data_IF_703691293500
#
_entry.id   IF_703691293500
#
_cell.length_a   1.000
_cell.length_b   1.000
_cell.length_c   1.000
_cell.angle_alpha   90.00
_cell.angle_beta   90.00
_cell.angle_gamma   90.00
#
_symmetry.space_group_name_H-M   'P 1'
#
loop_
_entity.id
_entity.type
_entity.pdbx_description
1 polymer ?
#
# COMPACT_ATOMS: atom_id res chain seq x y z
N UNK A 1 -14.09 -21.02 -1.15
CA UNK A 1 -14.59 -19.87 -0.91
C UNK A 1 -13.79 -18.51 -0.74
N UNK A 2 -14.04 -17.45 -1.04
CA UNK A 2 -13.27 -15.95 -1.38
C UNK A 2 -14.41 -14.92 -0.31
N UNK A 3 -13.37 -14.62 0.85
CA UNK A 3 -13.89 -13.46 1.77
C UNK A 3 -12.99 -12.46 1.28
N UNK A 4 -13.65 -11.14 0.86
CA UNK A 4 -13.19 -10.16 -0.24
C UNK A 4 -12.78 -9.03 1.06
N UNK A 5 -11.62 -8.14 1.15
CA UNK A 5 -11.38 -6.82 2.03
C UNK A 5 -12.24 -7.04 3.66
N UNK A 6 -11.96 -8.21 4.41
CA UNK A 6 -12.15 -8.30 5.27
C UNK A 6 -11.43 -7.44 6.14
N UNK A 7 -12.06 -6.88 6.98
CA UNK A 7 -11.57 -5.46 8.07
C UNK A 7 -12.04 -5.49 9.86
N UNK A 8 -12.87 -6.20 9.95
CA UNK A 8 -13.49 -6.64 11.24
C UNK A 8 -13.43 -7.45 11.79
N UNK A 9 -13.19 -8.81 12.94
CA UNK A 9 -13.11 -10.01 13.56
C UNK A 9 -15.06 -10.74 13.75
N UNK A 10 -15.28 -9.49 13.49
CA UNK A 10 -16.75 -9.66 13.65
C UNK A 10 -17.49 -10.39 12.34
N UNK A 11 -17.04 -9.92 11.05
CA UNK A 11 -17.43 -10.95 9.81
C UNK A 11 -16.87 -12.03 9.55
N UNK A 12 -15.48 -12.31 10.03
CA UNK A 12 -15.44 -13.74 10.28
C UNK A 12 -15.70 -14.54 11.18
N UNK A 13 -16.31 -14.14 12.28
CA UNK A 13 -16.97 -14.92 12.96
C UNK A 13 -18.54 -15.22 12.51
N UNK A 14 -18.95 -13.96 12.06
CA UNK A 14 -20.46 -14.14 11.03
C UNK A 14 -20.29 -15.09 9.87
N UNK A 15 -19.41 -15.45 9.14
CA UNK A 15 -18.84 -15.79 8.10
C UNK A 15 -18.54 -17.32 8.14
N UNK A 16 -17.77 -17.68 9.09
CA UNK A 16 -16.92 -18.79 9.43
C UNK A 16 -17.14 -19.70 10.39
N UNK A 17 -18.11 -19.34 11.39
CA UNK A 17 -18.23 -19.77 12.79
C UNK A 17 -19.75 -21.01 12.72
N UNK A 18 -20.58 -20.42 11.48
CA UNK A 18 -21.17 -21.51 11.37
C UNK A 18 -20.99 -22.44 10.20
N UNK A 19 -19.69 -22.24 9.35
CA UNK A 19 -19.36 -23.36 8.60
C UNK A 19 -17.95 -24.49 9.06
N UNK A 20 -17.98 -24.43 10.30
CA UNK A 20 -17.25 -25.59 10.98
C UNK A 20 -17.52 -27.05 10.82
N UNK A 21 -18.96 -27.11 10.82
CA UNK A 21 -19.61 -28.36 10.29
C UNK A 21 -20.35 -28.66 9.05
N UNK A 22 -20.35 -27.54 8.44
CA UNK A 22 -20.91 -27.20 6.91
C UNK A 22 -19.75 -27.65 5.31
N UNK A 23 -18.64 -27.63 5.83
CA UNK A 23 -17.65 -27.44 4.55
C UNK A 23 -17.07 -28.48 4.66
N UNK A 24 -17.14 -29.40 3.50
CA UNK A 24 -16.29 -30.93 3.52
C UNK A 24 -14.65 -30.86 3.52
N UNK A 25 -14.04 -31.63 4.26
CA UNK A 25 -12.87 -31.87 4.35
C UNK A 25 -12.30 -31.36 2.98
N UNK A 26 -10.57 -30.96 2.78
CA UNK A 26 -10.24 -30.10 1.97
C UNK A 26 -10.50 -28.66 1.18
N UNK A 27 -11.79 -28.55 1.50
CA UNK A 27 -11.89 -26.79 1.27
C UNK A 27 -10.88 -26.01 1.37
N UNK A 28 -10.90 -25.36 0.24
CA UNK A 28 -10.28 -23.86 0.48
C UNK A 28 -10.61 -22.42 0.79
N UNK A 29 -10.50 -22.03 1.83
CA UNK A 29 -11.00 -20.48 1.88
C UNK A 29 -10.05 -19.80 1.58
N UNK A 30 -9.96 -18.68 0.77
CA UNK A 30 -8.99 -17.26 0.84
C UNK A 30 -9.63 -15.98 1.37
N UNK A 31 -8.84 -15.82 2.54
CA UNK A 31 -9.25 -14.23 3.01
C UNK A 31 -8.06 -12.76 2.79
N UNK A 32 -8.83 -11.84 2.03
CA UNK A 32 -8.25 -10.87 1.53
C UNK A 32 -8.17 -9.83 2.94
N UNK A 33 -7.05 -9.11 3.13
CA UNK A 33 -7.47 -8.16 4.31
C UNK A 33 -6.21 -6.91 4.11
N UNK A 34 -6.45 -5.95 4.54
CA UNK A 34 -5.31 -5.04 4.91
C UNK A 34 -4.99 -4.84 6.10
N UNK A 35 -5.57 -5.70 7.15
CA UNK A 35 -5.30 -5.69 8.67
C UNK A 35 -4.86 -7.24 8.98
N UNK A 36 -3.58 -7.24 9.32
CA UNK A 36 -3.22 -8.66 10.03
C UNK A 36 -3.49 -8.91 11.26
N UNK A 37 -3.92 -7.78 11.90
CA UNK A 37 -4.40 -8.58 13.32
C UNK A 37 -5.55 -9.23 13.18
N UNK A 38 -6.64 -8.58 12.14
CA UNK A 38 -8.21 -9.24 12.29
C UNK A 38 -7.96 -10.71 11.92
N UNK A 39 -7.23 -11.07 10.89
CA UNK A 39 -7.27 -12.86 10.65
C UNK A 39 -6.65 -13.45 11.55
N UNK A 40 -5.19 -12.82 12.53
CA UNK A 40 -4.50 -13.48 13.25
C UNK A 40 -5.51 -13.67 14.75
N UNK A 41 -6.57 -12.17 15.06
CA UNK A 41 -7.10 -12.65 16.53
C UNK A 41 -8.42 -13.71 16.46
N UNK A 42 -8.79 -13.70 14.99
CA UNK A 42 -9.44 -15.13 14.67
C UNK A 42 -9.01 -16.13 15.12
N UNK A 43 -7.97 -16.55 14.86
CA UNK A 43 -6.86 -17.85 14.76
C UNK A 43 -6.79 -18.35 13.36
N UNK A 44 -6.35 -17.18 12.64
CA UNK A 44 -5.48 -17.88 11.22
C UNK A 44 -4.04 -18.23 11.71
N UNK A 45 -3.53 -19.36 11.36
CA UNK A 45 -2.32 -19.63 11.49
C UNK A 45 -1.48 -18.47 10.96
N UNK A 46 -0.05 -18.16 11.53
CA UNK A 46 0.80 -16.89 11.25
C UNK A 46 1.61 -17.37 9.53
N UNK A 47 1.78 -18.64 9.51
CA UNK A 47 2.63 -19.45 8.75
C UNK A 47 1.92 -19.38 7.27
N UNK A 48 0.05 -19.21 7.48
CA UNK A 48 -0.40 -19.07 6.51
C UNK A 48 -0.93 -17.71 6.20
N UNK A 49 -0.23 -17.13 6.01
CA UNK A 49 -0.26 -15.39 6.05
C UNK A 49 0.50 -15.06 4.77
N UNK A 50 -0.26 -14.60 3.25
CA UNK A 50 0.68 -14.26 2.31
C UNK A 50 0.97 -12.85 2.64
N UNK A 51 1.96 -12.30 2.27
CA UNK A 51 2.00 -10.98 2.94
C UNK A 51 2.09 -11.05 1.00
N UNK A 52 1.19 -9.63 0.65
CA UNK A 52 1.72 -9.40 -0.57
C UNK A 52 2.33 -8.15 -0.91
N UNK A 53 3.70 -8.04 -1.80
CA UNK A 53 4.22 -7.28 -1.76
C UNK A 53 4.28 -6.45 -3.66
N UNK A 54 4.89 -5.33 -3.94
CA UNK A 54 4.63 -4.29 -4.87
C UNK A 54 5.38 -5.86 -5.77
N UNK A 55 4.91 -5.30 -7.40
CA UNK A 55 5.19 -5.92 -8.75
C UNK A 55 7.13 -5.83 -8.61
N UNK A 56 7.48 -6.55 -9.43
CA UNK A 56 8.88 -6.74 -9.78
C UNK A 56 9.12 -5.28 -11.04
N UNK A 57 10.20 -5.46 -11.22
CA UNK A 57 10.48 -4.29 -12.47
C UNK A 57 9.66 -4.33 -13.57
N UNK A 58 10.34 -6.02 -13.90
CA UNK A 58 10.00 -6.20 -15.21
C UNK A 58 8.09 -6.12 -15.62
N UNK A 59 7.27 -7.10 -14.41
CA UNK A 59 6.13 -6.77 -14.30
C UNK A 59 5.31 -5.50 -14.36
N UNK A 60 6.03 -4.82 -13.54
CA UNK A 60 5.71 -3.05 -13.17
C UNK A 60 5.72 -2.59 -14.83
N UNK A 61 6.67 -2.65 -15.73
CA UNK A 61 6.86 -2.18 -16.93
C UNK A 61 6.04 -2.82 -17.35
N UNK A 62 5.29 -4.25 -17.64
CA UNK A 62 4.74 -4.97 -18.09
C UNK A 62 3.38 -4.67 -18.39
N UNK A 63 2.58 -4.47 -16.69
CA UNK A 63 1.27 -3.48 -16.44
C UNK A 63 0.99 -2.39 -17.11
N UNK A 64 2.36 -1.38 -17.00
CA UNK A 64 2.22 0.10 -16.66
C UNK A 64 1.93 -0.21 -18.83
N UNK A 65 2.58 -0.69 -19.29
CA UNK A 65 3.01 -0.41 -20.77
C UNK A 65 1.72 -1.05 -21.67
N UNK A 66 1.14 -2.07 -20.69
CA UNK A 66 -0.33 -2.76 -21.22
C UNK A 66 -1.30 -1.66 -21.19
N UNK A 67 -1.30 -0.55 -19.71
CA UNK A 67 -2.57 0.52 -20.03
C UNK A 67 -2.27 1.21 -20.79
N UNK A 68 -0.94 1.71 -20.59
CA UNK A 68 -0.61 2.89 -21.61
C UNK A 68 -0.31 2.74 -23.15
N UNK A 69 0.39 1.41 -23.92
CA UNK A 69 0.40 1.29 -24.85
C UNK A 69 -0.44 -0.31 -25.69
N UNK A 70 -1.13 -0.48 -24.87
CA UNK A 70 -2.38 -2.23 -25.26
C UNK A 70 -0.90 -3.08 -25.82
N UNK A 71 0.21 -2.38 -24.79
CA UNK A 71 1.17 -3.73 -24.88
C UNK A 71 2.14 -3.70 -24.36
N UNK A 72 3.24 -5.21 -24.14
CA UNK A 72 4.37 -5.43 -22.98
C UNK A 72 5.50 -4.62 -23.10
N UNK A 73 5.19 -3.33 -23.78
CA UNK A 73 6.54 -2.45 -24.33
C UNK A 73 5.94 -1.21 -24.92
N UNK A 74 7.19 -0.33 -24.23
CA UNK A 74 7.02 0.96 -24.84
C UNK A 74 7.24 1.05 -26.20
N UNK A 75 6.77 1.94 -27.06
CA UNK A 75 6.59 2.37 -28.22
C UNK A 75 8.19 3.10 -28.16
N UNK A 76 9.06 3.16 -29.28
CA UNK A 76 10.33 3.26 -29.40
C UNK A 76 10.97 4.65 -28.85
N UNK A 77 11.62 4.95 -28.50
CA UNK A 77 11.62 6.89 -27.53
C UNK A 77 11.31 7.04 -26.48
N UNK A 78 10.17 5.79 -25.62
CA UNK A 78 9.44 6.31 -24.61
C UNK A 78 9.81 5.71 -23.46
N UNK A 79 10.80 4.61 -23.76
CA UNK A 79 11.93 3.59 -22.58
C UNK A 79 12.16 5.15 -21.62
N UNK A 80 12.66 5.89 -21.63
CA UNK A 80 13.48 6.58 -20.76
C UNK A 80 12.27 7.54 -19.79
N UNK A 81 11.17 7.52 -20.41
CA UNK A 81 10.27 8.35 -19.37
C UNK A 81 9.44 7.59 -18.70
N UNK A 82 8.87 6.37 -19.75
CA UNK A 82 8.41 4.90 -18.79
C UNK A 82 9.58 4.60 -17.66
N UNK A 83 10.45 3.98 -17.50
CA UNK A 83 11.24 4.20 -16.75
C UNK A 83 11.83 5.16 -15.34
N UNK A 84 10.98 6.33 -15.65
CA UNK A 84 11.00 7.39 -14.79
C UNK A 84 9.47 7.39 -13.87
N UNK A 85 8.45 6.91 -14.84
CA UNK A 85 6.91 6.70 -14.06
C UNK A 85 7.31 5.60 -13.41
N UNK A 86 7.89 4.32 -13.94
CA UNK A 86 8.02 3.13 -13.12
C UNK A 86 8.53 3.38 -11.69
N UNK A 87 9.54 4.09 -11.66
CA UNK A 87 10.13 4.68 -10.68
C UNK A 87 9.07 5.14 -9.28
N UNK A 88 8.27 6.28 -9.74
CA UNK A 88 7.13 7.13 -9.62
C UNK A 88 6.11 6.08 -8.52
N UNK A 89 5.98 5.25 -9.33
CA UNK A 89 4.75 4.37 -8.74
C UNK A 89 5.21 3.24 -7.81
N UNK A 90 6.59 3.15 -7.45
CA UNK A 90 7.09 2.19 -6.21
C UNK A 90 7.03 0.33 -6.83
N UNK A 91 6.38 -0.32 -7.54
CA UNK A 91 5.55 -0.91 -7.86
C UNK A 91 4.70 -1.47 -7.54
N UNK A 92 3.84 -0.33 -7.06
CA UNK A 92 2.15 -0.92 -6.61
C UNK A 92 0.97 -0.88 -7.92
N UNK A 93 0.37 -1.75 -8.23
CA UNK A 93 0.18 -2.18 -9.36
C UNK A 93 -1.01 -1.12 -9.80
N UNK A 94 -1.72 -0.43 -8.63
CA UNK A 94 -3.56 0.51 -8.85
C UNK A 94 -2.56 1.79 -9.61
N UNK A 95 -1.03 2.39 -9.00
CA UNK A 95 -0.23 3.35 -9.81
C UNK A 95 0.13 3.14 -11.03
N UNK A 96 0.60 2.14 -11.49
CA UNK A 96 0.65 1.82 -12.81
C UNK A 96 -0.52 1.77 -13.70
N UNK A 97 -1.41 1.12 -13.23
CA UNK A 97 -2.56 1.55 -13.87
C UNK A 97 -3.04 2.51 -14.45
N UNK A 98 -3.30 3.72 -13.00
CA UNK A 98 -4.17 4.85 -13.34
C UNK A 98 -3.04 5.38 -14.18
N UNK A 99 -1.86 5.89 -13.76
CA UNK A 99 -0.70 6.36 -14.51
C UNK A 99 -0.77 6.22 -16.29
N UNK A 100 -0.65 4.59 -16.62
CA UNK A 100 -0.97 4.24 -17.83
C UNK A 100 -1.96 4.39 -18.27
N UNK A 101 -3.17 4.41 -17.83
CA UNK A 101 -4.41 4.88 -18.57
C UNK A 101 -4.41 6.62 -18.61
N UNK A 102 -3.74 6.75 -17.66
CA UNK A 102 -3.84 8.60 -18.01
C UNK A 102 -3.01 9.07 -19.19
N UNK A 103 -1.78 8.26 -19.44
CA UNK A 103 -1.05 8.24 -20.29
C UNK A 103 -1.37 7.63 -22.41
N UNK A 104 -2.74 7.25 -22.42
CA UNK A 104 -2.87 6.02 -22.91
C UNK A 104 -3.44 6.95 -23.93
N UNK A 105 -3.64 7.01 -25.29
CA UNK A 105 -3.19 6.77 -26.62
C UNK A 105 -2.45 8.20 -26.94
N UNK A 106 -1.92 9.06 -26.22
CA UNK A 106 -0.64 10.15 -26.09
C UNK A 106 0.40 9.57 -27.07
N UNK A 107 0.78 10.55 -27.91
CA UNK A 107 1.65 10.12 -29.08
C UNK A 107 2.68 11.26 -28.82
N UNK A 108 2.93 11.83 -28.31
CA UNK A 108 4.24 13.09 -28.20
C UNK A 108 4.52 13.00 -26.77
N UNK A 109 5.92 12.51 -26.65
CA UNK A 109 6.94 12.52 -25.75
C UNK A 109 7.16 13.65 -24.93
N UNK A 110 6.79 14.94 -25.72
CA UNK A 110 6.77 15.97 -24.82
C UNK A 110 5.42 16.27 -23.63
N UNK A 111 4.21 15.58 -24.06
CA UNK A 111 3.51 15.52 -23.39
C UNK A 111 3.90 14.52 -21.82
N UNK A 112 4.45 13.59 -22.09
CA UNK A 112 4.64 12.48 -21.11
C UNK A 112 6.00 13.05 -20.21
N UNK A 113 6.87 13.76 -20.69
CA UNK A 113 7.39 14.45 -19.60
C UNK A 113 6.82 15.74 -19.13
N UNK A 114 6.17 16.19 -19.79
CA UNK A 114 5.07 17.34 -19.18
C UNK A 114 4.49 16.60 -17.47
N UNK A 115 3.72 15.82 -18.12
CA UNK A 115 3.10 15.26 -17.13
C UNK A 115 3.79 14.18 -16.03
N UNK A 116 5.05 13.64 -16.40
CA UNK A 116 5.76 13.26 -15.26
C UNK A 116 5.95 14.10 -14.39
N UNK A 117 6.71 15.21 -15.06
CA UNK A 117 6.69 16.66 -13.66
C UNK A 117 5.57 17.02 -12.59
N UNK A 118 4.58 16.69 -13.61
CA UNK A 118 3.32 17.28 -12.64
C UNK A 118 2.77 16.13 -11.34
N UNK A 119 3.45 14.72 -12.27
CA UNK A 119 3.10 13.43 -11.03
C UNK A 119 4.43 13.33 -10.16
N UNK A 120 5.34 13.57 -10.47
CA UNK A 120 6.35 13.93 -9.37
C UNK A 120 6.29 14.58 -8.62
N UNK A 121 5.81 15.68 -8.86
CA UNK A 121 5.17 16.97 -7.60
C UNK A 121 3.91 16.91 -6.77
N UNK A 122 3.18 16.11 -7.41
CA UNK A 122 1.47 15.30 -6.86
C UNK A 122 1.21 14.11 -6.89
N UNK A 123 0.23 13.41 -5.97
CA UNK A 123 0.45 11.97 -6.05
C UNK A 123 -1.59 12.46 -6.85
N UNK A 124 -1.70 11.70 -7.72
CA UNK A 124 -2.63 11.58 -8.28
C UNK A 124 -4.08 11.77 -7.74
N UNK A 125 -5.14 12.05 -8.10
CA UNK A 125 -6.45 12.23 -6.92
C UNK A 125 -6.49 11.09 -6.68
N UNK A 126 -7.11 10.14 -8.09
CA UNK A 126 -7.80 8.60 -7.73
C UNK A 126 -7.04 7.83 -7.26
N UNK A 127 -5.46 7.66 -7.19
CA UNK A 127 -4.67 7.33 -5.97
C UNK A 127 -4.86 7.36 -4.22
N UNK A 128 -4.47 8.89 -4.56
CA UNK A 128 -4.59 9.22 -3.02
C UNK A 128 -5.91 9.53 -2.81
N UNK A 129 -6.97 9.67 -3.13
CA UNK A 129 -8.67 8.84 -2.37
C UNK A 129 -8.46 7.56 -1.93
N UNK A 130 -8.06 6.45 -2.43
CA UNK A 130 -7.91 4.86 -2.65
C UNK A 130 -6.80 5.03 -1.14
N UNK A 131 -5.76 5.08 -1.07
CA UNK A 131 -4.99 5.47 0.10
C UNK A 131 -5.34 6.01 1.54
N UNK A 132 -6.19 6.78 1.02
CA UNK A 132 -6.78 7.83 2.32
C UNK A 132 -7.74 6.76 3.11
N UNK A 133 -9.10 6.01 2.32
CA UNK A 133 -10.06 5.58 2.96
C UNK A 133 -9.08 4.39 4.24
N UNK A 134 -7.93 3.84 3.77
CA UNK A 134 -6.97 3.08 4.99
C UNK A 134 -6.56 4.18 6.39
N UNK A 135 -6.11 5.51 5.75
CA UNK A 135 -5.93 6.80 6.75
C UNK A 135 -7.01 7.42 7.48
N UNK A 136 -8.35 7.43 6.87
CA UNK A 136 -9.23 7.85 7.60
C UNK A 136 -9.74 6.83 8.87
N UNK A 137 -9.77 5.39 8.59
CA UNK A 137 -9.82 4.81 9.59
C UNK A 137 -8.73 4.36 10.83
N UNK A 138 -8.02 5.13 11.10
CA UNK A 138 -7.05 5.41 12.00
C UNK A 138 -7.86 5.88 13.09
N UNK A 139 -7.63 5.64 14.53
CA UNK A 139 -7.80 6.07 15.38
C UNK A 139 -6.66 7.74 15.69
N UNK A 140 -7.06 8.61 16.52
CA UNK A 140 -6.03 9.71 16.55
C UNK A 140 -4.54 9.84 16.64
N UNK A 141 -4.17 8.71 17.52
CA UNK A 141 -2.65 8.52 17.80
C UNK A 141 -2.04 7.89 16.60
N UNK A 142 -2.76 6.83 16.30
CA UNK A 142 -2.06 6.13 14.90
C UNK A 142 -1.99 7.32 13.64
N UNK A 143 -3.28 8.23 13.38
CA UNK A 143 -2.81 9.45 12.55
C UNK A 143 -1.57 10.40 12.97
N UNK A 144 -1.43 10.82 14.05
CA UNK A 144 -0.34 11.50 14.41
C UNK A 144 0.17 11.07 14.02
N UNK A 145 1.05 9.64 14.38
CA UNK A 145 2.45 8.91 13.89
C UNK A 145 2.26 8.79 12.74
N UNK A 146 1.36 8.32 11.79
CA UNK A 146 1.65 8.41 10.91
C UNK A 146 1.89 9.53 10.14
N UNK A 147 1.18 10.65 10.21
CA UNK A 147 1.75 12.11 9.70
C UNK A 147 2.95 12.29 9.97
N UNK A 148 3.53 12.14 11.46
CA UNK A 148 4.87 12.55 11.66
C UNK A 148 5.89 11.98 10.78
N UNK A 149 5.19 10.27 10.63
CA UNK A 149 6.45 9.46 10.04
C UNK A 149 6.51 10.08 8.73
N UNK A 150 5.38 10.40 7.85
CA UNK A 150 5.73 10.91 6.96
C UNK A 150 5.95 12.45 6.37
N UNK A 151 6.23 12.80 7.44
CA UNK A 151 7.52 14.10 7.92
C UNK A 151 8.56 14.15 7.62
N UNK A 152 9.04 13.12 8.89
CA UNK A 152 10.13 13.15 9.71
C UNK A 152 10.70 12.16 10.05
N UNK A 153 10.23 11.13 10.11
CA UNK A 153 10.90 9.53 10.70
C UNK A 153 10.83 8.44 9.78
N UNK A 154 10.56 8.71 8.40
CA UNK A 154 10.79 7.91 7.29
C UNK A 154 12.36 7.58 7.30
N UNK A 155 12.73 6.56 7.67
CA UNK A 155 14.68 6.11 7.48
C UNK A 155 15.27 6.50 8.96
N UNK A 156 14.45 6.66 9.95
CA UNK A 156 14.52 7.06 11.34
C UNK A 156 14.67 5.80 12.54
N UNK A 157 15.80 5.61 12.74
CA UNK A 157 15.66 4.06 14.21
C UNK A 157 14.43 4.59 15.19
N UNK A 158 13.82 3.29 14.50
CA UNK A 158 12.47 2.79 14.81
C UNK A 158 12.31 3.31 16.90
N UNK A 159 13.49 3.14 17.53
CA UNK A 159 13.03 2.51 19.27
C UNK A 159 13.31 4.09 19.24
N UNK A 160 13.69 5.27 18.91
CA UNK A 160 14.25 6.56 19.10
C UNK A 160 12.67 7.24 18.66
N UNK A 161 12.03 6.83 18.04
CA UNK A 161 10.71 7.33 16.95
C UNK A 161 9.76 6.77 18.61
N UNK A 162 9.25 5.88 18.54
CA UNK A 162 8.60 5.29 19.74
C UNK A 162 8.95 6.07 20.76
N UNK A 163 10.21 6.15 21.38
CA UNK A 163 9.94 6.89 22.74
C UNK A 163 9.64 8.13 22.72
N UNK A 164 9.70 8.85 21.53
CA UNK A 164 9.24 10.65 21.04
C UNK A 164 7.76 10.32 21.17
N UNK A 165 7.22 9.75 20.51
CA UNK A 165 5.96 9.35 20.45
C UNK A 165 5.49 9.01 21.68
N UNK A 166 5.63 8.24 22.60
CA UNK A 166 5.47 7.78 23.81
C UNK A 166 5.73 8.90 24.95
N UNK A 167 6.70 10.21 24.75
CA UNK A 167 6.77 11.16 25.43
C UNK A 167 5.51 12.15 24.63
N UNK A 168 5.06 11.68 23.69
CA UNK A 168 3.61 12.94 23.34
C UNK A 168 2.43 12.31 23.55
N UNK A 169 2.26 11.10 24.47
CA UNK A 169 1.63 10.54 24.81
C UNK A 169 0.15 9.88 23.57
N UNK A 170 1.05 9.47 22.79
CA UNK A 170 0.51 8.53 21.48
C UNK A 170 0.55 7.02 21.62
N UNK A 171 0.35 6.49 22.82
CA UNK A 171 1.01 5.02 23.18
C UNK A 171 1.83 4.68 21.81
N UNK A 172 3.22 5.53 21.36
CA UNK A 172 3.86 5.13 20.72
C UNK A 172 4.48 3.35 20.20
N UNK A 173 4.72 2.57 21.05
CA UNK A 173 4.70 1.30 20.64
C UNK A 173 3.17 0.69 19.97
N UNK A 174 2.40 1.02 20.79
CA UNK A 174 1.22 0.51 20.31
C UNK A 174 0.19 1.06 18.89
N UNK A 175 0.50 2.02 19.29
CA UNK A 175 -0.07 2.81 17.49
C UNK A 175 0.73 2.50 16.64
N UNK A 176 1.87 2.58 16.68
CA UNK A 176 2.99 1.72 15.29
C UNK A 176 2.71 0.70 15.37
N UNK A 177 2.62 -0.49 16.29
CA UNK A 177 2.39 -1.56 15.83
C UNK A 177 1.08 -1.64 15.40
N UNK A 178 -0.24 -1.16 15.17
CA UNK A 178 -1.43 -0.92 14.72
C UNK A 178 -1.20 -0.64 13.53
N UNK A 179 -0.13 0.72 12.87
CA UNK A 179 0.23 0.66 11.48
C UNK A 179 0.82 -0.26 11.03
N UNK A 180 1.93 -1.19 11.62
CA UNK A 180 2.71 -2.19 10.77
C UNK A 180 1.60 -3.02 9.96
N UNK A 181 0.11 -3.50 11.28
CA UNK A 181 -0.68 -4.14 11.36
C UNK A 181 -1.29 -3.94 10.15
N UNK A 182 -1.52 -2.55 9.62
CA UNK A 182 -2.52 -2.58 8.59
C UNK A 182 -1.64 -1.84 7.88
N UNK A 183 -0.13 -2.51 7.33
CA UNK A 183 0.50 -2.23 6.18
C UNK A 183 0.84 -0.92 5.95
N UNK A 184 0.97 0.08 6.85
CA UNK A 184 0.48 1.67 6.74
C UNK A 184 2.27 1.87 6.81
N UNK A 185 3.03 1.08 7.98
CA UNK A 185 4.43 1.36 8.50
C UNK A 185 5.02 0.21 8.08
N UNK A 186 6.51 0.00 8.28
CA UNK A 186 7.45 -0.70 7.87
C UNK A 186 8.76 -0.76 8.73
N UNK A 187 9.49 -2.03 9.18
CA UNK A 187 10.60 -1.78 9.77
C UNK A 187 11.82 -2.53 8.77
N UNK A 188 12.95 -1.91 8.63
CA UNK A 188 13.81 -2.67 7.56
C UNK A 188 14.88 -3.62 8.81
N UNK A 189 15.57 -4.35 8.23
CA UNK A 189 16.77 -5.17 8.98
C UNK A 189 17.27 -3.87 9.39
N UNK A 190 17.97 -2.81 9.51
CA UNK A 190 18.76 -1.83 10.04
C UNK A 190 17.78 -1.23 11.13
N UNK A 191 16.83 -1.60 11.49
CA UNK A 191 15.83 -0.78 12.97
C UNK A 191 15.33 0.41 12.02
N UNK A 192 15.17 0.90 11.01
CA UNK A 192 14.97 1.88 10.24
C UNK A 192 13.19 2.12 9.61
N UNK A 193 12.63 2.83 10.43
CA UNK A 193 10.94 3.28 9.83
C UNK A 193 11.18 2.84 8.23
N UNK A 194 9.90 2.44 7.84
CA UNK A 194 9.96 2.74 6.25
C UNK A 194 8.40 2.78 6.12
N UNK A 195 8.10 4.09 4.98
CA UNK A 195 6.37 4.35 4.80
C UNK A 195 6.88 4.44 3.38
N UNK A 196 6.03 4.04 2.41
CA UNK A 196 5.74 3.71 0.57
C UNK A 196 5.83 4.97 0.27
N UNK A 197 6.48 5.45 -0.99
CA UNK A 197 6.23 6.74 -1.11
C UNK A 197 5.11 7.82 -1.45
N UNK A 198 3.73 6.94 -2.13
CA UNK A 198 2.60 7.09 -2.17
C UNK A 198 2.12 7.57 -0.52
N UNK A 199 2.27 6.56 0.61
CA UNK A 199 1.67 7.12 1.82
C UNK A 199 2.33 8.40 2.19
N UNK A 200 3.78 8.12 2.43
CA UNK A 200 4.44 9.55 2.47
C UNK A 200 4.28 11.05 2.03
N UNK A 201 3.14 11.13 0.27
CA UNK A 201 3.01 12.38 -0.10
C UNK A 201 1.80 12.27 -0.07
N UNK A 202 0.93 11.01 0.32
CA UNK A 202 -0.26 11.62 0.95
C UNK A 202 -0.53 12.26 2.04
N UNK A 203 0.54 11.54 2.99
CA UNK A 203 0.57 12.21 4.45
C UNK A 203 1.08 13.34 4.37
N UNK A 204 1.74 14.30 3.75
CA UNK A 204 2.53 15.52 3.61
C UNK A 204 1.26 16.93 3.04
N UNK A 205 0.41 15.73 2.14
CA UNK A 205 -0.94 16.72 1.74
C UNK A 205 -1.78 16.91 2.47
N UNK A 206 -2.19 16.63 3.34
CA UNK A 206 -2.91 16.21 4.86
C UNK A 206 -2.57 17.20 5.76
#
# INVERSE_FOLDING_TARGET
VILDDVDHIQQMNALLSPTNDVLPSGSLILVTSRNKDVVIRWGIVESSIYKLTGLDPQQSKELFCWHAFHQSRPHVGFEEVVNLLLKTCGGLPLSLMVLGAHMHGEKHLKYWEAELRKISNVLPTDIRCRLKISYDSLDQQEKNIFLDTACFFRGKDRDTAIRIWDGSDWEGELSFRNLQNRCLLEVNDENEIRMHDHLRDMGRDL
#
